data_IF_925482604460
#
_entry.id   IF_925482604460
#
_cell.length_a   1.000
_cell.length_b   1.000
_cell.length_c   1.000
_cell.angle_alpha   90.00
_cell.angle_beta   90.00
_cell.angle_gamma   90.00
#
_symmetry.space_group_name_H-M   'P 1'
#
loop_
_entity.id
_entity.type
_entity.pdbx_description
1 polymer ?
#
# COMPACT_ATOMS: atom_id res chain seq x y z
N UNK A 1 -4.47 14.46 -21.73
CA UNK A 1 -3.87 12.73 -21.72
C UNK A 1 -4.54 12.30 -22.81
N UNK A 2 -4.07 11.20 -23.75
CA UNK A 2 -3.72 10.90 -25.06
C UNK A 2 -5.26 10.53 -25.48
N UNK A 3 -6.19 11.03 -25.30
CA UNK A 3 -7.53 10.93 -26.18
C UNK A 3 -7.66 9.71 -26.74
N UNK A 4 -7.25 8.84 -26.41
CA UNK A 4 -7.33 7.12 -26.39
C UNK A 4 -8.19 6.53 -25.27
N UNK A 5 -9.47 5.26 -25.85
CA UNK A 5 -10.76 5.08 -24.93
C UNK A 5 -9.68 3.98 -24.32
N UNK A 6 -10.09 4.20 -23.14
CA UNK A 6 -9.57 2.92 -22.42
C UNK A 6 -10.27 1.62 -22.09
N UNK A 7 -10.06 0.68 -22.61
CA UNK A 7 -10.95 -0.24 -22.49
C UNK A 7 -10.20 -1.38 -20.90
N UNK A 8 -10.95 -1.70 -20.08
CA UNK A 8 -10.66 -2.07 -18.98
C UNK A 8 -11.32 -3.99 -18.37
N UNK A 9 -10.29 -4.50 -18.70
CA UNK A 9 -10.51 -6.32 -18.42
C UNK A 9 -10.68 -6.51 -17.00
N UNK A 10 -11.04 -7.83 -17.43
CA UNK A 10 -11.56 -7.93 -15.62
C UNK A 10 -10.01 -8.43 -14.62
N UNK A 11 -10.15 -8.15 -13.67
CA UNK A 11 -8.85 -7.86 -12.68
C UNK A 11 -9.45 -9.95 -11.98
N UNK A 12 -9.11 -10.65 -12.86
CA UNK A 12 -9.29 -12.08 -12.41
C UNK A 12 -8.09 -12.59 -11.64
N UNK A 13 -7.49 -12.12 -10.27
CA UNK A 13 -6.67 -12.61 -9.43
C UNK A 13 -6.37 -14.05 -9.08
N UNK A 14 -7.99 -14.57 -8.58
CA UNK A 14 -7.91 -15.96 -8.47
C UNK A 14 -7.48 -16.90 -9.26
N UNK A 15 -7.79 -16.99 -10.52
CA UNK A 15 -7.41 -17.97 -11.77
C UNK A 15 -5.84 -17.87 -12.07
N UNK A 16 -5.44 -16.45 -11.84
CA UNK A 16 -3.92 -16.13 -11.88
C UNK A 16 -3.20 -16.52 -11.51
N UNK A 17 -3.81 -16.77 -9.76
CA UNK A 17 -3.16 -17.18 -8.84
C UNK A 17 -3.27 -18.87 -9.18
N UNK A 18 -3.67 -19.51 -9.27
CA UNK A 18 -4.28 -21.03 -9.88
C UNK A 18 -3.38 -21.49 -11.02
N UNK A 19 -2.86 -20.88 -11.86
CA UNK A 19 -2.14 -21.12 -12.86
C UNK A 19 -0.74 -20.23 -13.03
N UNK A 20 -0.28 -19.77 -11.91
CA UNK A 20 0.98 -19.52 -11.58
C UNK A 20 1.58 -20.19 -9.87
N UNK A 21 0.55 -21.39 -10.35
CA UNK A 21 1.12 -22.36 -8.44
C UNK A 21 2.00 -23.13 -8.76
N UNK A 22 2.93 -23.21 -7.36
CA UNK A 22 4.17 -24.25 -8.15
C UNK A 22 5.56 -23.17 -8.62
N UNK A 23 5.18 -22.16 -9.35
CA UNK A 23 5.89 -20.99 -9.58
C UNK A 23 6.13 -19.82 -8.63
N UNK A 24 5.63 -19.65 -7.63
CA UNK A 24 5.47 -18.82 -6.77
C UNK A 24 7.25 -18.12 -6.56
N UNK A 25 8.22 -18.96 -6.28
CA UNK A 25 10.06 -18.72 -6.47
C UNK A 25 10.46 -18.10 -7.53
N UNK A 26 9.90 -18.99 -9.09
CA UNK A 26 10.56 -18.34 -10.15
C UNK A 26 11.03 -16.80 -10.27
N UNK A 27 12.39 -16.54 -10.61
CA UNK A 27 12.89 -15.50 -10.47
C UNK A 27 12.10 -14.77 -11.54
N UNK A 28 12.45 -13.46 -11.88
CA UNK A 28 11.88 -12.13 -13.16
C UNK A 28 12.53 -13.08 -14.31
N UNK A 29 11.50 -12.82 -14.96
CA UNK A 29 11.89 -13.52 -16.43
C UNK A 29 12.33 -15.33 -16.49
N UNK A 30 11.85 -15.87 -15.51
CA UNK A 30 11.69 -17.64 -15.31
C UNK A 30 9.91 -17.26 -15.64
N UNK A 31 9.51 -19.17 -15.46
CA UNK A 31 8.38 -19.84 -15.96
C UNK A 31 7.03 -18.81 -15.70
N UNK A 32 7.30 -18.36 -14.58
CA UNK A 32 5.67 -17.33 -13.83
C UNK A 32 5.80 -16.36 -14.78
N UNK A 33 6.93 -15.95 -15.23
CA UNK A 33 6.95 -14.52 -16.69
C UNK A 33 6.18 -14.84 -17.63
N UNK A 34 6.21 -16.04 -18.23
CA UNK A 34 5.86 -16.72 -19.23
C UNK A 34 4.10 -16.80 -19.40
N UNK A 35 3.56 -17.70 -17.90
CA UNK A 35 2.19 -17.50 -17.48
C UNK A 35 1.68 -16.23 -17.83
N UNK A 36 2.06 -15.59 -17.13
CA UNK A 36 1.65 -14.21 -16.79
C UNK A 36 1.47 -13.53 -18.00
N UNK A 37 2.63 -13.94 -19.01
CA UNK A 37 1.92 -13.15 -20.14
C UNK A 37 1.02 -13.29 -21.06
N UNK A 38 1.08 -15.26 -20.90
CA UNK A 38 0.14 -15.72 -21.81
C UNK A 38 -1.00 -15.07 -21.67
N UNK A 39 -1.92 -15.27 -20.17
CA UNK A 39 -2.79 -14.82 -19.77
C UNK A 39 -3.36 -13.46 -19.92
N UNK A 40 -2.31 -12.47 -20.11
CA UNK A 40 -2.67 -11.39 -20.49
C UNK A 40 -2.83 -10.83 -21.92
N UNK A 41 -1.61 -11.26 -22.36
CA UNK A 41 -2.69 -11.51 -23.70
C UNK A 41 -2.86 -12.11 -24.79
N UNK A 42 -3.49 -13.49 -23.93
CA UNK A 42 -4.54 -13.96 -24.89
C UNK A 42 -5.83 -12.82 -24.94
N UNK A 43 -6.42 -12.08 -23.50
CA UNK A 43 -6.96 -11.29 -23.56
C UNK A 43 -7.03 -10.25 -24.35
N UNK A 44 -5.81 -9.42 -24.08
CA UNK A 44 -5.68 -8.22 -25.82
C UNK A 44 -5.39 -9.09 -27.31
N UNK A 45 -5.27 -10.09 -27.32
CA UNK A 45 -5.15 -10.88 -28.72
C UNK A 45 -6.76 -10.94 -29.53
N UNK A 46 -7.67 -11.41 -28.62
CA UNK A 46 -8.71 -11.58 -28.63
C UNK A 46 -9.83 -10.15 -28.32
N UNK A 47 -9.74 -9.45 -27.29
CA UNK A 47 -10.51 -8.43 -27.72
C UNK A 47 -10.27 -7.66 -29.03
N UNK A 48 -8.74 -7.32 -29.40
CA UNK A 48 -8.38 -6.89 -30.84
C UNK A 48 -8.72 -7.55 -31.75
N UNK A 49 -9.05 -8.92 -31.94
CA UNK A 49 -9.54 -9.44 -33.04
C UNK A 49 -10.98 -9.06 -33.22
N UNK A 50 -11.76 -9.13 -31.66
CA UNK A 50 -13.48 -8.91 -32.53
C UNK A 50 -13.80 -7.23 -32.10
N UNK A 51 -12.64 -6.30 -32.05
CA UNK A 51 -12.91 -5.56 -32.65
C UNK A 51 -12.60 -4.93 -34.36
N UNK A 52 -11.75 -6.28 -34.94
CA UNK A 52 -11.27 -6.08 -36.49
C UNK A 52 -10.09 -5.23 -36.37
N UNK A 53 -9.51 -5.21 -35.02
CA UNK A 53 -7.83 -4.38 -35.35
C UNK A 53 -7.08 -5.60 -35.40
N UNK A 54 -6.36 -5.52 -36.49
CA UNK A 54 -5.30 -6.09 -37.38
C UNK A 54 -4.06 -6.49 -36.57
N UNK A 55 -3.44 -5.81 -35.31
CA UNK A 55 -2.61 -5.96 -34.69
C UNK A 55 -2.88 -5.67 -33.27
N UNK A 56 -1.76 -5.78 -32.48
CA UNK A 56 -1.08 -5.25 -31.66
C UNK A 56 -0.23 -5.31 -30.60
N UNK A 57 -0.10 -4.47 -29.64
CA UNK A 57 1.27 -4.97 -28.95
C UNK A 57 1.29 -4.75 -27.44
N UNK A 58 2.76 -4.30 -26.50
CA UNK A 58 2.27 -4.23 -25.22
C UNK A 58 3.09 -3.26 -24.37
N UNK A 59 2.84 -2.01 -23.88
CA UNK A 59 3.92 -1.65 -22.81
C UNK A 59 4.85 -2.47 -22.26
N UNK A 60 4.86 -3.82 -21.91
CA UNK A 60 6.01 -4.84 -21.60
C UNK A 60 7.47 -4.75 -22.25
N UNK A 61 7.23 -4.13 -23.69
CA UNK A 61 8.07 -4.42 -24.37
C UNK A 61 8.99 -2.96 -23.87
N UNK A 62 8.72 -2.12 -23.14
CA UNK A 62 9.85 -1.11 -23.13
C UNK A 62 10.29 -1.24 -21.45
N UNK A 63 10.30 -2.59 -20.97
CA UNK A 63 10.82 -2.68 -19.53
C UNK A 63 11.87 -3.81 -19.66
N UNK A 64 12.84 -3.30 -18.98
CA UNK A 64 14.59 -3.96 -18.74
C UNK A 64 14.28 -5.61 -18.07
N UNK A 65 13.30 -5.26 -17.24
CA UNK A 65 13.22 -6.38 -16.41
C UNK A 65 11.99 -7.41 -17.45
N UNK A 66 11.37 -7.77 -17.94
CA UNK A 66 11.24 -8.45 -18.95
C UNK A 66 11.98 -8.99 -20.03
N UNK A 67 12.04 -10.47 -20.74
CA UNK A 67 12.35 -11.11 -21.37
C UNK A 67 11.70 -10.40 -23.19
N UNK A 68 12.31 -10.17 -23.80
CA UNK A 68 11.79 -9.27 -25.01
C UNK A 68 11.72 -10.73 -25.87
N UNK A 69 12.13 -11.68 -26.09
CA UNK A 69 12.30 -12.96 -26.28
C UNK A 69 10.92 -13.81 -25.98
N UNK A 70 10.66 -14.04 -24.22
CA UNK A 70 9.61 -14.65 -24.05
C UNK A 70 7.94 -13.62 -24.44
N UNK A 71 7.98 -12.39 -24.36
CA UNK A 71 7.38 -11.72 -25.16
C UNK A 71 6.66 -11.80 -26.27
N UNK A 72 8.11 -11.69 -27.09
CA UNK A 72 7.61 -11.76 -28.47
C UNK A 72 7.25 -13.53 -28.26
N UNK A 73 7.55 -14.60 -28.41
CA UNK A 73 6.90 -15.80 -28.43
C UNK A 73 5.51 -15.73 -28.26
N UNK A 74 5.50 -15.48 -27.07
CA UNK A 74 4.24 -15.28 -26.45
C UNK A 74 2.84 -14.53 -27.59
N UNK A 75 2.86 -13.23 -27.79
CA UNK A 75 2.50 -12.28 -28.91
C UNK A 75 2.50 -13.09 -30.16
N UNK A 76 3.56 -13.69 -30.40
CA UNK A 76 3.34 -14.36 -32.43
C UNK A 76 2.50 -15.71 -32.17
N UNK A 77 2.35 -16.30 -30.90
CA UNK A 77 1.86 -17.53 -30.64
C UNK A 77 0.27 -17.20 -30.78
N UNK A 78 -0.11 -16.33 -29.95
CA UNK A 78 -1.19 -15.63 -29.87
C UNK A 78 -1.71 -14.88 -31.08
N UNK A 79 -1.21 -13.94 -31.81
CA UNK A 79 -1.32 -13.55 -32.51
C UNK A 79 -1.39 -14.78 -33.98
N UNK A 80 -0.97 -15.67 -34.18
CA UNK A 80 -2.03 -16.82 -35.13
C UNK A 80 -2.61 -17.43 -34.36
N UNK A 81 -2.76 -17.79 -33.32
CA UNK A 81 -4.19 -18.69 -33.01
C UNK A 81 -5.77 -17.22 -33.03
N UNK A 82 -5.55 -16.19 -33.22
CA UNK A 82 -6.44 -14.80 -33.47
C UNK A 82 -6.62 -14.39 -35.00
N UNK A 83 -5.51 -15.01 -35.72
CA UNK A 83 -5.65 -14.11 -37.02
C UNK A 83 -5.38 -12.45 -37.05
N UNK A 84 -4.59 -12.48 -36.40
CA UNK A 84 -3.93 -10.83 -35.81
C UNK A 84 -2.30 -11.05 -36.14
N UNK A 85 -1.59 -9.97 -35.90
CA UNK A 85 -0.01 -9.61 -36.13
C UNK A 85 0.39 -8.88 -34.98
N UNK A 86 1.38 -9.52 -33.60
CA UNK A 86 1.85 -9.00 -32.88
C UNK A 86 3.17 -8.09 -32.98
N UNK A 87 3.23 -6.95 -32.81
CA UNK A 87 4.73 -5.76 -33.18
C UNK A 87 5.14 -5.56 -31.96
N UNK A 88 6.38 -6.06 -31.97
CA UNK A 88 7.37 -6.20 -30.95
C UNK A 88 8.62 -5.65 -30.76
N UNK A 89 8.18 -3.83 -31.23
CA UNK A 89 10.17 -3.25 -31.57
C UNK A 89 10.97 -3.15 -30.31
N UNK A 90 11.85 -3.50 -30.03
CA UNK A 90 12.64 -3.31 -28.69
C UNK A 90 13.10 -1.83 -28.71
N UNK A 91 12.08 -0.98 -27.62
CA UNK A 91 12.12 0.25 -26.99
C UNK A 91 13.24 0.42 -26.38
N UNK A 92 13.78 -0.39 -25.73
CA UNK A 92 14.92 -0.06 -24.91
C UNK A 92 16.45 0.60 -25.41
N UNK A 93 16.60 -0.03 -26.84
CA UNK A 93 17.41 0.04 -27.78
C UNK A 93 17.90 1.69 -27.88
N UNK A 94 19.03 2.30 -28.26
CA UNK A 94 19.25 3.76 -28.63
C UNK A 94 18.56 4.28 -27.79
N UNK A 95 19.16 4.71 -26.42
CA UNK A 95 18.92 5.26 -25.16
C UNK A 95 16.82 5.51 -24.34
N UNK A 96 16.23 4.34 -26.05
CA UNK A 96 14.97 4.09 -25.40
C UNK A 96 14.38 4.61 -23.95
N UNK A 97 15.19 3.74 -23.42
CA UNK A 97 15.20 3.49 -21.75
C UNK A 97 15.10 4.93 -20.89
N UNK A 98 15.66 5.49 -21.75
CA UNK A 98 16.51 7.35 -20.74
C UNK A 98 15.34 8.08 -21.30
N UNK A 99 14.67 8.22 -22.50
CA UNK A 99 13.88 8.70 -22.94
C UNK A 99 12.52 8.77 -22.42
N UNK A 100 12.70 7.23 -22.00
CA UNK A 100 11.07 7.04 -21.71
C UNK A 100 11.40 7.44 -20.25
N UNK A 101 12.46 7.88 -19.64
CA UNK A 101 12.57 8.24 -18.05
C UNK A 101 12.23 9.49 -17.97
N UNK A 102 12.53 10.24 -19.02
CA UNK A 102 12.43 11.53 -19.22
C UNK A 102 11.29 11.88 -19.21
N UNK A 103 10.47 11.41 -20.44
CA UNK A 103 8.74 11.79 -20.79
C UNK A 103 8.53 11.72 -19.31
N UNK A 104 8.19 10.49 -18.65
CA UNK A 104 7.31 9.84 -17.02
C UNK A 104 8.15 10.91 -16.28
N UNK A 105 9.26 11.98 -16.27
CA UNK A 105 9.27 12.87 -15.55
C UNK A 105 8.66 14.11 -15.41
N UNK A 106 8.63 14.55 -17.16
CA UNK A 106 8.04 15.53 -17.53
C UNK A 106 6.62 15.63 -17.87
N UNK A 107 5.90 14.23 -17.69
CA UNK A 107 4.50 13.96 -17.45
C UNK A 107 4.08 14.15 -15.73
N UNK A 108 5.15 13.72 -15.14
CA UNK A 108 5.28 13.38 -13.68
C UNK A 108 4.30 12.06 -13.29
N UNK A 109 4.53 10.77 -13.63
CA UNK A 109 3.75 9.93 -14.02
C UNK A 109 4.34 9.18 -12.77
N UNK A 110 3.64 8.34 -12.11
CA UNK A 110 3.63 7.82 -11.13
C UNK A 110 4.37 6.56 -12.12
N UNK A 111 5.61 6.01 -11.06
CA UNK A 111 6.53 5.12 -11.80
C UNK A 111 6.45 4.04 -10.38
N UNK A 112 5.99 2.89 -11.01
CA UNK A 112 6.28 1.81 -10.09
C UNK A 112 7.67 0.98 -10.41
N UNK A 113 8.84 0.87 -9.52
CA UNK A 113 9.57 -0.06 -9.48
C UNK A 113 9.73 -1.54 -9.58
N UNK A 114 8.74 -1.82 -9.35
CA UNK A 114 8.38 -3.90 -9.70
C UNK A 114 7.39 -3.72 -10.77
N UNK A 115 7.28 -5.17 -11.11
CA UNK A 115 6.95 -5.48 -12.37
C UNK A 115 5.37 -5.60 -12.02
N UNK A 116 4.26 -5.56 -10.75
CA UNK A 116 3.31 -5.70 -10.35
C UNK A 116 2.79 -7.00 -10.30
N UNK A 117 3.37 -7.72 -9.97
CA UNK A 117 3.26 -9.53 -9.21
C UNK A 117 3.81 -9.28 -7.65
N UNK A 118 2.85 -9.79 -7.08
CA UNK A 118 2.97 -10.38 -5.89
C UNK A 118 4.64 -11.09 -5.39
N UNK A 119 4.71 -12.04 -6.36
CA UNK A 119 5.83 -12.66 -6.03
C UNK A 119 6.76 -12.02 -6.28
N UNK A 120 7.27 -11.59 -7.46
CA UNK A 120 8.15 -10.74 -7.59
C UNK A 120 8.25 -9.23 -6.68
N UNK A 121 7.37 -8.48 -6.62
CA UNK A 121 7.39 -7.58 -5.23
C UNK A 121 7.83 -8.34 -3.49
N UNK A 122 7.39 -9.42 -3.32
CA UNK A 122 7.66 -9.81 -2.19
C UNK A 122 9.66 -10.42 -1.90
N UNK A 123 10.35 -10.92 -3.03
CA UNK A 123 11.42 -11.13 -3.60
C UNK A 123 12.51 -9.96 -3.79
N UNK A 124 11.38 -8.99 -4.56
CA UNK A 124 12.33 -7.50 -4.55
C UNK A 124 12.50 -6.68 -2.85
N UNK A 125 11.37 -6.82 -2.45
CA UNK A 125 11.23 -6.29 -0.97
C UNK A 125 11.75 -7.20 0.08
N UNK A 126 12.16 -8.42 0.36
CA UNK A 126 13.10 -9.06 0.84
C UNK A 126 14.79 -8.92 0.66
N UNK A 127 15.11 -8.99 -0.62
CA UNK A 127 15.94 -8.65 -0.56
C UNK A 127 16.74 -6.88 -0.38
N UNK A 128 16.06 -5.84 -0.30
CA UNK A 128 15.99 -4.76 0.13
C UNK A 128 15.85 -4.53 1.52
N UNK A 129 15.42 -5.89 1.72
CA UNK A 129 15.26 -5.26 3.69
C UNK A 129 13.95 -4.24 3.89
N UNK A 130 13.07 -4.12 2.96
CA UNK A 130 11.82 -3.39 3.08
C UNK A 130 10.33 -4.12 3.05
N UNK A 131 9.79 -3.45 3.74
CA UNK A 131 8.65 -4.18 4.34
C UNK A 131 7.61 -3.73 3.08
N UNK A 132 7.06 -4.58 2.62
CA UNK A 132 6.16 -4.86 0.97
C UNK A 132 4.52 -4.45 1.55
N UNK A 133 4.59 -3.17 1.99
CA UNK A 133 4.04 -2.64 2.40
C UNK A 133 2.29 -1.98 1.60
N UNK A 134 2.89 -2.51 -0.05
CA UNK A 134 2.14 -2.05 -0.89
C UNK A 134 1.11 -3.49 -1.31
N UNK A 135 1.32 -4.83 -0.03
CA UNK A 135 0.22 -5.53 -0.04
C UNK A 135 -0.63 -5.51 1.29
N UNK A 136 -0.82 -4.50 2.15
CA UNK A 136 -1.15 -4.17 3.04
C UNK A 136 -2.82 -3.46 2.89
N UNK A 137 -3.84 -4.15 3.73
CA UNK A 137 -4.61 -3.87 3.43
C UNK A 137 -5.54 -3.64 5.17
N UNK A 138 -5.54 -2.65 5.76
CA UNK A 138 -6.42 -2.25 7.28
C UNK A 138 -7.36 -2.62 7.08
N UNK A 139 -7.74 -3.41 8.23
CA UNK A 139 -9.40 -3.45 8.48
C UNK A 139 -10.15 -2.75 8.73
N UNK A 140 -9.86 -1.53 9.06
CA UNK A 140 -10.54 0.16 9.12
C UNK A 140 -10.77 -0.09 7.59
N UNK A 141 -9.90 -0.26 6.76
CA UNK A 141 -10.16 0.64 5.51
C UNK A 141 -9.50 2.06 5.85
N UNK A 142 -9.30 2.60 6.69
CA UNK A 142 -8.19 4.08 6.76
C UNK A 142 -7.38 4.10 6.09
N UNK A 143 -7.09 5.09 5.06
CA UNK A 143 -5.65 5.49 4.10
C UNK A 143 -4.61 5.46 5.02
N UNK A 144 -3.78 4.94 4.82
CA UNK A 144 -1.92 4.99 4.88
C UNK A 144 -1.39 5.33 4.63
N UNK A 145 -0.61 6.72 5.24
CA UNK A 145 0.02 7.11 4.43
C UNK A 145 1.13 6.15 3.37
N UNK A 146 1.53 6.96 1.95
CA UNK A 146 2.00 6.01 1.13
C UNK A 146 1.50 4.63 0.66
N UNK A 147 0.34 4.11 1.21
CA UNK A 147 -0.70 3.38 0.39
C UNK A 147 -1.08 3.80 -1.14
N UNK A 148 -1.57 2.25 -1.02
CA UNK A 148 -1.44 2.46 -2.94
C UNK A 148 -3.11 3.62 -2.64
N UNK A 149 -3.87 3.47 -2.04
CA UNK A 149 -5.11 4.36 -1.67
C UNK A 149 -5.08 5.91 -1.71
N UNK A 150 -3.63 6.15 -0.96
CA UNK A 150 -3.16 7.51 -0.54
C UNK A 150 -2.36 8.00 -2.08
N UNK A 151 -1.82 7.08 -2.93
CA UNK A 151 -0.95 7.47 -4.02
C UNK A 151 -2.42 7.91 -5.00
N UNK A 152 -2.98 7.00 -4.84
CA UNK A 152 -4.53 7.21 -6.14
C UNK A 152 -5.18 8.59 -5.31
N UNK A 153 -5.23 8.91 -4.11
CA UNK A 153 -6.19 10.34 -4.05
C UNK A 153 -5.25 11.37 -4.28
N UNK A 154 -3.88 11.07 -4.19
CA UNK A 154 -2.84 12.09 -4.85
C UNK A 154 -2.91 12.53 -6.21
N UNK A 155 -3.32 11.58 -7.22
CA UNK A 155 -3.46 11.37 -8.54
C UNK A 155 -4.61 11.68 -8.53
N UNK A 156 -5.81 11.77 -8.42
CA UNK A 156 -6.86 12.82 -8.16
C UNK A 156 -6.72 13.86 -8.15
N UNK A 157 -6.32 14.28 -6.57
CA UNK A 157 -6.07 15.49 -6.85
C UNK A 157 -5.15 16.13 -8.21
N UNK A 158 -4.53 15.71 -8.14
CA UNK A 158 -3.55 16.38 -9.63
C UNK A 158 -4.27 16.56 -10.67
N UNK A 159 -4.90 15.26 -10.98
CA UNK A 159 -5.93 15.50 -12.10
C UNK A 159 -6.81 17.39 -12.22
N UNK A 160 -7.80 16.92 -10.90
CA UNK A 160 -8.52 17.94 -10.53
C UNK A 160 -7.75 19.43 -10.55
N UNK A 161 -6.34 19.35 -10.08
CA UNK A 161 -5.89 20.83 -10.42
C UNK A 161 -5.43 21.23 -11.87
N UNK A 162 -5.43 20.00 -13.02
CA UNK A 162 -4.66 20.23 -13.75
C UNK A 162 -6.46 20.42 -14.98
N UNK A 163 -7.37 20.21 -14.33
CA UNK A 163 -8.70 20.77 -14.76
C UNK A 163 -9.05 22.03 -14.98
N UNK A 164 -8.40 22.49 -13.21
CA UNK A 164 -8.83 23.98 -13.31
C UNK A 164 -7.68 24.76 -13.52
N UNK A 165 -6.76 24.29 -14.31
CA UNK A 165 -5.19 25.36 -14.64
C UNK A 165 -4.43 25.66 -13.69
N UNK A 166 -4.82 24.86 -12.34
CA UNK A 166 -3.75 25.52 -11.43
C UNK A 166 -2.54 24.87 -11.01
N UNK A 167 -1.22 25.59 -11.20
CA UNK A 167 -0.08 25.08 -11.20
C UNK A 167 0.34 24.76 -9.83
N UNK A 168 1.25 23.48 -10.07
CA UNK A 168 1.28 22.46 -9.36
C UNK A 168 3.14 21.74 -9.70
N UNK A 169 3.12 21.04 -8.46
CA UNK A 169 4.43 20.12 -8.56
C UNK A 169 4.64 19.14 -7.61
N UNK A 170 4.65 17.80 -8.06
CA UNK A 170 5.45 17.12 -6.90
C UNK A 170 6.36 17.01 -6.34
N UNK A 171 6.63 16.21 -4.99
CA UNK A 171 8.02 16.79 -4.69
C UNK A 171 7.95 15.10 -3.86
N UNK A 172 8.95 14.92 -3.12
CA UNK A 172 9.52 13.84 -2.64
C UNK A 172 10.15 14.37 -0.90
N UNK A 173 9.49 13.38 -0.26
CA UNK A 173 9.48 13.98 1.00
C UNK A 173 9.85 12.83 2.02
N UNK A 174 11.11 12.70 2.92
CA UNK A 174 11.20 11.52 3.37
C UNK A 174 10.45 11.97 4.90
N UNK A 175 10.02 10.49 5.33
CA UNK A 175 8.99 10.84 6.59
C UNK A 175 9.26 9.41 7.23
N UNK A 176 8.75 9.37 8.60
CA UNK A 176 8.49 8.57 9.93
C UNK A 176 7.32 7.89 9.14
N UNK A 177 7.63 6.16 8.80
CA UNK A 177 6.14 5.46 8.05
C UNK A 177 6.22 4.36 9.56
N UNK A 178 4.66 3.93 9.27
CA UNK A 178 3.94 2.94 10.19
C UNK A 178 3.25 2.03 10.02
N UNK A 179 3.40 1.08 10.00
CA UNK A 179 2.28 -0.52 9.57
C UNK A 179 1.83 -1.04 11.35
N UNK A 180 0.99 -1.53 11.33
CA UNK A 180 0.08 -2.16 12.55
C UNK A 180 0.39 -3.35 11.79
N UNK A 181 0.94 -4.89 12.12
CA UNK A 181 0.83 -5.96 11.83
C UNK A 181 -0.47 -6.57 12.09
N UNK A 182 -0.13 -6.69 13.36
CA UNK A 182 -1.53 -6.83 14.53
C UNK A 182 -1.29 -6.18 15.99
N UNK A 183 -2.36 -6.18 16.88
CA UNK A 183 -2.73 -6.22 17.85
C UNK A 183 -3.67 -6.62 18.88
N UNK A 184 -3.40 -7.33 19.83
CA UNK A 184 -4.11 -7.81 20.72
C UNK A 184 -3.67 -7.44 22.61
N UNK A 185 -4.97 -6.97 23.08
CA UNK A 185 -5.02 -6.78 24.54
C UNK A 185 -5.84 -8.09 25.38
N UNK A 186 -4.78 -8.67 25.77
CA UNK A 186 -5.55 -9.97 26.83
C UNK A 186 -5.89 -9.19 28.31
N UNK A 187 -6.53 -9.62 28.77
CA UNK A 187 -6.96 -9.59 30.30
C UNK A 187 -7.86 -10.81 30.85
N UNK A 188 -7.12 -11.68 31.97
CA UNK A 188 -7.31 -12.62 32.58
C UNK A 188 -7.59 -13.84 31.18
N UNK A 189 -6.19 -13.77 30.17
CA UNK A 189 -6.12 -14.61 28.85
C UNK A 189 -7.24 -14.88 27.86
N UNK A 190 -8.32 -13.69 28.51
CA UNK A 190 -9.25 -13.70 27.43
C UNK A 190 -8.90 -12.40 26.41
N UNK A 191 -9.10 -12.33 25.30
CA UNK A 191 -8.89 -11.03 24.44
C UNK A 191 -9.82 -9.78 24.56
N UNK A 192 -9.82 -8.96 24.62
CA UNK A 192 -10.50 -7.35 24.93
C UNK A 192 -10.68 -6.65 23.43
N UNK A 193 -11.57 -5.75 23.04
CA UNK A 193 -11.03 -5.05 21.97
C UNK A 193 -10.47 -3.96 22.47
N UNK A 194 -9.72 -3.57 21.71
CA UNK A 194 -8.62 -2.57 22.27
C UNK A 194 -8.06 -1.55 20.74
N UNK A 195 -8.11 -0.66 20.86
CA UNK A 195 -7.79 0.44 19.43
C UNK A 195 -6.24 0.66 19.44
N UNK A 196 -5.52 0.42 18.56
CA UNK A 196 -4.12 1.26 18.91
C UNK A 196 -4.24 2.48 18.23
N UNK A 197 -3.44 3.53 19.03
CA UNK A 197 -2.92 4.53 18.04
C UNK A 197 -2.18 4.65 17.02
N UNK A 198 -1.87 5.32 15.74
CA UNK A 198 -0.68 5.41 15.01
C UNK A 198 0.72 5.56 16.04
N UNK A 199 1.98 5.48 15.05
CA UNK A 199 3.25 5.49 15.97
C UNK A 199 3.59 4.50 17.21
N UNK A 200 1.95 3.82 17.58
CA UNK A 200 2.44 2.81 18.97
C UNK A 200 3.51 1.90 18.48
N UNK A 201 4.61 1.54 18.97
CA UNK A 201 5.60 0.03 19.36
C UNK A 201 5.72 -0.04 20.39
N UNK A 202 5.86 -1.73 20.78
CA UNK A 202 6.58 -2.50 21.45
C UNK A 202 7.97 -3.16 20.99
N UNK A 203 9.18 -3.18 22.31
CA UNK A 203 10.12 -3.20 21.63
C UNK A 203 10.64 -4.72 21.37
N UNK A 204 9.35 -5.77 22.46
CA UNK A 204 9.61 -7.29 22.03
C UNK A 204 8.34 -7.94 21.67
N UNK A 205 7.42 -7.10 20.92
CA UNK A 205 6.05 -7.24 20.57
C UNK A 205 5.10 -7.91 21.55
N UNK A 206 5.41 -8.36 22.94
CA UNK A 206 4.78 -8.80 23.80
C UNK A 206 5.33 -7.50 25.22
N UNK A 207 4.06 -7.44 26.01
CA UNK A 207 4.51 -7.05 27.53
C UNK A 207 3.49 -7.44 28.18
N UNK A 208 3.34 -7.17 29.70
CA UNK A 208 2.36 -7.63 30.73
C UNK A 208 2.98 -6.94 31.84
N UNK A 209 1.89 -6.10 32.35
CA UNK A 209 1.89 -5.29 33.44
C UNK A 209 0.68 -5.00 34.24
N UNK A 210 0.14 -4.03 34.88
CA UNK A 210 -0.51 -3.20 35.84
C UNK A 210 -0.40 -1.48 35.17
N UNK A 211 -1.82 -1.16 35.10
CA UNK A 211 -1.86 0.29 35.09
C UNK A 211 -1.48 0.58 36.36
N UNK A 212 -0.74 1.25 37.20
CA UNK A 212 -0.06 1.91 38.29
C UNK A 212 -0.46 3.20 38.12
N UNK A 213 -0.12 4.56 37.59
CA UNK A 213 -0.19 5.45 37.12
C UNK A 213 -1.51 5.95 36.26
N UNK A 214 -1.75 7.25 36.39
CA UNK A 214 -2.87 8.13 35.81
C UNK A 214 -2.57 9.61 35.87
N UNK A 215 -2.09 9.99 34.54
CA UNK A 215 -1.59 11.90 34.60
C UNK A 215 -2.52 11.99 33.54
N UNK A 216 -3.43 13.38 34.23
CA UNK A 216 -4.46 14.05 32.87
C UNK A 216 -5.32 12.62 33.10
N UNK A 217 -5.62 12.66 31.02
CA UNK A 217 -6.49 11.60 30.31
C UNK A 217 -5.51 10.52 30.40
N UNK A 218 -4.10 10.38 30.79
CA UNK A 218 -3.13 9.30 30.42
C UNK A 218 -2.99 8.49 31.54
N UNK A 219 -3.16 7.01 31.06
CA UNK A 219 -2.97 5.95 32.26
C UNK A 219 -2.00 5.35 31.49
N UNK A 220 -0.83 4.74 32.87
CA UNK A 220 0.21 4.09 32.62
C UNK A 220 0.40 3.28 33.06
N UNK A 221 1.20 2.28 32.23
CA UNK A 221 2.14 1.09 32.82
C UNK A 221 3.37 1.10 32.46
N UNK A 222 3.75 1.07 33.56
CA UNK A 222 5.53 1.19 33.52
C UNK A 222 6.19 0.91 32.83
N UNK A 223 5.74 -0.41 32.45
CA UNK A 223 6.47 -1.18 31.89
C UNK A 223 6.53 -1.08 30.12
N UNK A 224 7.62 -1.05 29.77
CA UNK A 224 7.31 -1.06 28.21
C UNK A 224 7.01 0.71 27.70
N UNK A 225 6.70 1.44 29.05
CA UNK A 225 6.16 3.06 28.64
C UNK A 225 5.00 3.40 27.95
N UNK A 226 3.58 1.58 27.83
CA UNK A 226 2.42 1.94 27.25
C UNK A 226 1.35 2.60 28.12
N UNK A 227 0.77 3.73 27.23
CA UNK A 227 -0.07 4.67 27.75
C UNK A 227 -1.38 4.01 27.35
N UNK A 228 -2.52 4.52 28.17
CA UNK A 228 -3.99 4.17 28.22
C UNK A 228 -4.84 5.00 28.03
N UNK A 229 -6.01 5.12 27.30
CA UNK A 229 -6.95 6.25 27.44
C UNK A 229 -8.59 5.51 26.74
N UNK A 230 -9.35 6.09 27.20
CA UNK A 230 -11.00 5.59 27.45
C UNK A 230 -11.67 5.89 26.08
N UNK A 231 -12.46 4.61 25.97
CA UNK A 231 -13.71 5.35 24.42
C UNK A 231 -13.85 6.80 24.65
N UNK A 232 -14.18 7.12 25.73
CA UNK A 232 -14.37 8.23 26.14
C UNK A 232 -13.98 9.25 25.90
N UNK A 233 -12.73 9.31 26.37
CA UNK A 233 -11.90 9.95 26.09
C UNK A 233 -11.69 10.54 24.54
N UNK A 234 -11.28 9.54 23.66
CA UNK A 234 -11.21 9.21 22.44
C UNK A 234 -12.02 9.92 21.47
N UNK A 235 -13.64 9.82 22.28
CA UNK A 235 -14.88 10.31 21.41
C UNK A 235 -15.00 11.91 21.54
N UNK A 236 -14.05 12.41 23.07
CA UNK A 236 -14.13 14.00 23.00
C UNK A 236 -12.85 14.29 22.46
N UNK A 237 -11.42 13.80 21.92
CA UNK A 237 -10.60 14.53 21.33
C UNK A 237 -10.67 14.86 20.13
N UNK A 238 -11.55 13.33 19.23
CA UNK A 238 -11.84 13.38 17.90
C UNK A 238 -12.96 13.80 17.46
N UNK A 239 -13.90 14.34 18.09
CA UNK A 239 -15.44 15.14 18.10
C UNK A 239 -16.19 14.14 17.55
N UNK A 240 -16.40 12.52 17.82
CA UNK A 240 -16.43 11.32 17.33
C UNK A 240 -17.73 11.00 18.71
N UNK A 241 -18.21 9.76 18.14
CA UNK A 241 -19.51 9.24 18.93
C UNK A 241 -19.35 8.04 18.95
N UNK A 242 -18.18 6.63 18.46
CA UNK A 242 -18.15 5.86 19.30
C UNK A 242 -19.29 4.92 20.06
N UNK A 243 -19.83 3.95 19.74
CA UNK A 243 -20.47 3.20 20.70
C UNK A 243 -19.36 1.93 22.12
N UNK A 244 -18.66 1.62 21.09
CA UNK A 244 -17.74 0.85 21.84
C UNK A 244 -16.26 0.67 20.63
N UNK A 245 -15.59 0.10 21.02
CA UNK A 245 -14.33 -0.20 20.37
C UNK A 245 -14.29 -0.91 19.09
N UNK A 246 -15.23 -1.88 18.77
CA UNK A 246 -14.97 -2.85 17.42
C UNK A 246 -15.76 -1.96 16.57
N UNK A 247 -16.86 -0.74 17.11
CA UNK A 247 -17.33 0.12 16.08
C UNK A 247 -15.83 0.93 15.77
N UNK A 248 -14.95 1.59 15.76
CA UNK A 248 -13.62 2.26 16.13
C UNK A 248 -12.67 1.65 15.34
N UNK A 249 -12.59 0.37 16.02
CA UNK A 249 -11.57 -0.28 15.22
C UNK A 249 -11.84 -1.23 13.95
N UNK A 250 -13.10 -1.13 13.14
CA UNK A 250 -13.78 -1.04 11.59
C UNK A 250 -14.06 -0.04 11.29
N UNK A 251 -14.04 1.24 11.39
CA UNK A 251 -14.62 2.64 11.02
C UNK A 251 -13.48 3.53 11.49
N UNK A 252 -12.22 3.14 11.77
CA UNK A 252 -11.06 3.82 12.33
C UNK A 252 -11.51 5.82 11.61
N UNK A 253 -11.00 6.89 11.90
CA UNK A 253 -10.98 7.89 10.58
C UNK A 253 -9.71 8.32 10.45
N UNK A 254 -9.46 9.58 9.78
CA UNK A 254 -8.51 9.23 8.78
C UNK A 254 -7.18 9.37 9.55
N UNK A 255 -5.99 9.02 9.14
CA UNK A 255 -4.60 9.01 10.10
C UNK A 255 -4.32 9.71 9.98
N UNK A 256 -4.35 10.98 9.80
CA UNK A 256 -3.89 12.71 10.26
C UNK A 256 -5.13 12.91 11.65
N UNK A 257 -6.03 12.04 11.19
CA UNK A 257 -6.99 13.09 12.77
C UNK A 257 -6.48 11.75 13.60
N UNK A 258 -5.99 10.74 13.93
CA UNK A 258 -5.81 10.27 14.72
C UNK A 258 -4.40 10.51 15.23
N UNK A 259 -3.22 11.14 14.74
CA UNK A 259 -2.25 11.43 14.45
C UNK A 259 -2.31 12.97 15.36
N UNK A 260 -3.25 13.62 15.33
CA UNK A 260 -3.61 15.13 15.81
C UNK A 260 -4.12 14.66 17.33
N UNK A 261 -5.03 13.34 17.73
CA UNK A 261 -5.35 12.68 18.79
C UNK A 261 -4.17 12.36 19.94
N UNK A 262 -3.43 11.84 19.19
CA UNK A 262 -2.20 11.33 19.76
C UNK A 262 -1.29 12.47 20.11
N UNK A 263 -0.75 13.57 19.35
CA UNK A 263 -0.19 14.80 19.23
C UNK A 263 -0.65 15.71 20.37
N UNK A 264 -1.97 15.52 21.07
CA UNK A 264 -2.91 16.27 22.15
C UNK A 264 -2.47 15.42 23.58
N UNK A 265 -2.80 14.65 23.79
CA UNK A 265 -1.79 13.31 24.33
C UNK A 265 -0.79 13.47 24.80
N UNK A 266 -0.20 13.58 23.45
CA UNK A 266 1.54 13.51 24.36
C UNK A 266 2.37 14.84 24.35
N UNK A 267 3.42 15.51 24.33
CA UNK A 267 3.52 16.76 24.23
C UNK A 267 4.86 16.43 23.11
N UNK A 268 5.53 15.11 22.98
CA UNK A 268 6.36 15.25 22.20
C UNK A 268 5.61 14.46 21.03
N UNK A 269 6.40 14.59 19.72
CA UNK A 269 5.60 14.02 18.37
C UNK A 269 6.45 12.88 18.06
N UNK A 270 7.62 12.58 18.32
CA UNK A 270 8.78 11.99 18.48
C UNK A 270 8.01 10.91 19.13
N UNK A 271 7.27 10.44 20.61
CA UNK A 271 7.04 9.45 20.95
C UNK A 271 6.37 8.64 20.21
N UNK A 272 6.64 7.10 20.87
CA UNK A 272 6.73 5.97 19.75
C UNK A 272 6.07 4.82 20.77
N UNK A 273 5.55 4.97 22.33
CA UNK A 273 5.29 4.72 22.92
C UNK A 273 4.01 4.08 22.69
N UNK A 274 3.57 2.83 23.03
CA UNK A 274 2.02 1.98 22.89
C UNK A 274 0.97 3.03 23.52
N UNK A 275 -0.16 3.73 22.73
CA UNK A 275 -0.85 4.12 22.97
C UNK A 275 -2.04 3.53 22.83
N UNK A 276 -2.90 2.70 23.57
CA UNK A 276 -4.22 1.92 23.69
C UNK A 276 -5.49 2.91 23.95
N UNK A 277 -6.68 2.42 23.30
CA UNK A 277 -8.03 3.06 23.20
C UNK A 277 -9.00 2.24 23.76
N UNK A 278 -9.14 1.68 24.81
CA UNK A 278 -10.30 0.69 25.78
C UNK A 278 -11.36 1.44 26.37
N UNK A 279 -12.29 0.28 26.59
CA UNK A 279 -13.44 0.95 26.73
C UNK A 279 -13.82 1.06 28.14
N UNK A 280 -12.94 0.53 28.65
CA UNK A 280 -12.60 1.04 30.30
C UNK A 280 -10.87 0.18 31.07
N UNK A 281 -10.80 1.37 31.17
CA UNK A 281 -9.16 0.98 31.99
C UNK A 281 -8.85 0.03 33.12
N UNK A 282 -8.04 -1.35 32.42
CA UNK A 282 -8.18 -2.80 33.28
C UNK A 282 -7.26 -2.39 34.31
N UNK A 283 -8.57 -2.84 35.60
CA UNK A 283 -7.74 -2.66 37.30
C UNK A 283 -7.23 -4.40 37.62
N UNK A 284 -6.87 -5.11 36.58
CA UNK A 284 -5.79 -6.31 36.47
C UNK A 284 -4.68 -6.09 35.87
N UNK A 285 -4.12 -7.64 35.87
CA UNK A 285 -3.16 -7.71 35.01
C UNK A 285 -3.58 -7.92 34.29
N UNK A 286 -2.77 -7.29 32.46
CA UNK A 286 -3.08 -7.18 31.33
C UNK A 286 -1.50 -7.87 30.60
N UNK A 287 -1.97 -8.24 29.21
CA UNK A 287 -1.29 -8.85 28.48
C UNK A 287 -1.57 -8.20 27.17
N UNK A 288 -0.22 -7.57 26.43
CA UNK A 288 -0.49 -6.51 25.18
C UNK A 288 0.59 -7.82 24.07
N UNK A 289 0.16 -7.93 22.95
CA UNK A 289 0.61 -8.68 21.78
C UNK A 289 0.71 -7.65 20.86
N UNK A 290 1.13 -6.96 20.43
CA UNK A 290 1.46 -6.04 19.29
C UNK A 290 2.81 -6.21 18.32
N UNK A 291 2.43 -6.05 16.98
CA UNK A 291 3.67 -6.35 16.04
C UNK A 291 2.94 -4.75 15.26
N UNK A 292 4.33 -3.96 15.00
CA UNK A 292 4.27 -2.92 14.07
C UNK A 292 5.29 -2.48 13.97
N UNK A 293 5.87 -2.57 12.37
CA UNK A 293 6.66 -1.66 11.96
C UNK A 293 6.75 0.07 11.70
N UNK A 294 8.00 0.59 12.09
CA UNK A 294 8.46 2.08 11.87
C UNK A 294 9.83 2.01 10.93
N UNK A 295 9.57 2.33 10.03
CA UNK A 295 10.40 2.57 8.97
C UNK A 295 10.61 3.59 8.53
N UNK A 296 11.85 4.84 7.71
CA UNK A 296 12.02 5.47 7.23
C UNK A 296 11.45 5.14 5.83
N UNK A 297 10.63 6.08 5.44
CA UNK A 297 10.14 5.48 3.91
C UNK A 297 10.19 7.37 2.99
N UNK A 298 9.88 7.17 1.84
CA UNK A 298 9.76 8.76 0.92
C UNK A 298 8.35 8.77 0.34
N UNK A 299 7.31 9.66 0.63
CA UNK A 299 6.33 10.17 0.11
C UNK A 299 6.41 10.85 -0.82
N UNK A 300 5.23 11.46 -1.99
CA UNK A 300 5.25 12.08 -2.85
C UNK A 300 4.09 13.04 -2.31
N UNK A 301 4.21 14.37 -2.59
CA UNK A 301 3.49 15.47 -1.95
C UNK A 301 3.33 16.34 -3.03
N UNK A 302 1.98 16.88 -3.69
CA UNK A 302 1.23 17.79 -4.23
C UNK A 302 1.43 18.82 -3.78
N UNK A 303 2.39 19.95 -4.04
CA UNK A 303 2.26 21.55 -3.77
C UNK A 303 1.86 22.37 -4.80
N UNK A 304 0.89 23.06 -4.27
CA UNK A 304 0.64 23.98 -5.59
C UNK A 304 1.24 24.98 -5.35
N UNK A 305 1.62 25.93 -6.43
CA UNK A 305 2.49 26.96 -6.73
C UNK A 305 2.32 28.36 -7.46
N UNK A 306 2.51 29.12 -6.95
CA UNK A 306 2.25 30.62 -7.57
C UNK A 306 2.97 31.20 -8.77
#
# INVERSE_FOLDING_TARGET
MLGIELIEGDYDVDNWLKAVRGFENEPEKGERCAICFDKRFEVTAQKASQMGEATFTSTLLTSPKKSLEQLKYAGDVLAKKFNISFIAPDYRKASGTQEQNILAKEDALYRQDYCGCLFALNIQRNQQKRLADELFSPISQQIQPESIEARIALYEKRWRLEDVNIKHKIVKERFLNWRQIHGHLRIKKKTVPAHFLPLSTLKNEYTRGKIDNQINQLHYMNRDEVKFITLTTYNQLSGSNYSDINTLIFNTPSFEKELKIRNHLISNPYDLSCILVVEEIPSQKLEIIYKSHIYEDVREVLLEIS
#
